data_IF_191982832880
#
_entry.id   IF_191982832880
#
_cell.length_a   1.000
_cell.length_b   1.000
_cell.length_c   1.000
_cell.angle_alpha   90.00
_cell.angle_beta   90.00
_cell.angle_gamma   90.00
#
_symmetry.space_group_name_H-M   'P 1'
#
loop_
_entity.id
_entity.type
_entity.pdbx_description
1 polymer ?
#
# COMPACT_ATOMS: atom_id res chain seq x y z
N UNK A 1 -14.81 5.01 27.99
CA UNK A 1 -13.13 5.54 27.86
C UNK A 1 -12.36 3.98 27.68
N UNK A 2 -12.90 2.67 27.88
CA UNK A 2 -12.53 1.11 27.49
C UNK A 2 -12.65 1.00 25.69
N UNK A 3 -13.66 1.96 24.90
CA UNK A 3 -13.79 1.52 23.56
C UNK A 3 -13.36 2.36 23.24
N UNK A 4 -12.49 2.98 23.22
CA UNK A 4 -11.15 4.29 22.64
C UNK A 4 -9.77 3.66 22.48
N UNK A 5 -9.49 3.18 24.12
CA UNK A 5 -8.45 2.23 23.92
C UNK A 5 -8.26 0.88 23.26
N UNK A 6 -9.07 0.40 23.03
CA UNK A 6 -9.24 -1.04 22.01
C UNK A 6 -9.16 -0.35 20.12
N UNK A 7 -9.63 0.58 20.41
CA UNK A 7 -9.67 1.19 18.94
C UNK A 7 -8.44 1.33 18.67
N UNK A 8 -7.41 2.74 19.26
CA UNK A 8 -6.04 2.72 19.16
C UNK A 8 -4.90 1.65 19.38
N UNK A 9 -4.96 0.62 19.96
CA UNK A 9 -4.43 -0.40 19.76
C UNK A 9 -4.60 -1.58 18.46
N UNK A 10 -5.80 -1.47 18.16
CA UNK A 10 -6.34 -2.08 17.00
C UNK A 10 -5.35 -1.56 15.66
N UNK A 11 -5.77 0.03 15.73
CA UNK A 11 -5.21 0.35 14.92
C UNK A 11 -3.92 0.62 14.51
N UNK A 12 -2.78 0.70 15.74
CA UNK A 12 -1.72 0.74 15.92
C UNK A 12 -1.24 -1.22 15.29
N UNK A 13 -1.66 -2.03 15.83
CA UNK A 13 -1.27 -3.19 15.68
C UNK A 13 -1.27 -3.48 13.90
N UNK A 14 -2.46 -3.01 13.26
CA UNK A 14 -2.42 -3.38 11.68
C UNK A 14 -1.60 -2.14 11.21
N UNK A 15 -0.95 -0.62 11.11
CA UNK A 15 0.00 -0.09 10.68
C UNK A 15 1.14 -0.92 11.54
N UNK A 16 1.53 -1.53 12.21
CA UNK A 16 2.65 -2.35 12.11
C UNK A 16 2.84 -3.50 11.43
N UNK A 17 1.87 -4.36 11.56
CA UNK A 17 1.27 -5.46 10.43
C UNK A 17 1.46 -4.99 9.07
N UNK A 18 1.31 -3.66 8.47
CA UNK A 18 1.51 -3.65 7.03
C UNK A 18 2.52 -2.87 6.63
N UNK A 19 3.83 -2.37 7.81
CA UNK A 19 4.88 -2.16 7.29
C UNK A 19 5.60 -3.31 7.40
N UNK A 20 5.59 -4.29 8.60
CA UNK A 20 6.15 -5.46 8.39
C UNK A 20 5.93 -6.50 6.73
N UNK A 21 4.89 -6.37 6.23
CA UNK A 21 4.90 -7.01 4.81
C UNK A 21 5.19 -6.31 3.70
N UNK A 22 4.82 -4.74 3.68
CA UNK A 22 5.64 -3.82 2.98
C UNK A 22 7.30 -3.97 2.80
N UNK A 23 8.18 -3.80 4.35
CA UNK A 23 9.44 -4.12 4.33
C UNK A 23 9.83 -5.59 3.52
N UNK A 24 8.69 -6.60 3.89
CA UNK A 24 9.33 -7.83 3.01
C UNK A 24 9.02 -8.12 1.58
N UNK A 25 7.93 -7.44 1.06
CA UNK A 25 7.61 -7.20 0.05
C UNK A 25 8.85 -6.16 -1.10
N UNK A 26 9.06 -5.26 -0.46
CA UNK A 26 10.43 -4.35 -1.07
C UNK A 26 11.96 -5.18 -0.99
N UNK A 27 11.85 -6.29 0.11
CA UNK A 27 13.58 -7.03 0.29
C UNK A 27 13.01 -8.13 -1.20
N UNK A 28 11.76 -8.17 -1.28
CA UNK A 28 11.47 -9.66 -1.96
C UNK A 28 11.84 -9.01 -3.57
N UNK A 29 11.33 -7.56 -3.65
CA UNK A 29 11.30 -7.25 -5.04
C UNK A 29 12.56 -6.49 -4.89
N UNK A 30 13.50 -6.52 -4.33
CA UNK A 30 15.06 -6.07 -4.35
C UNK A 30 15.59 -6.50 -5.43
N UNK A 31 15.34 -8.37 -5.69
CA UNK A 31 16.01 -9.26 -6.04
C UNK A 31 15.32 -9.93 -7.49
N UNK A 32 14.58 -9.21 -7.65
CA UNK A 32 12.96 -9.49 -9.26
C UNK A 32 12.59 -8.45 -9.57
N UNK A 33 12.02 -8.19 -10.70
CA UNK A 33 11.08 -7.37 -11.11
C UNK A 33 10.03 -7.29 -11.45
N UNK A 34 9.52 -8.57 -11.06
CA UNK A 34 7.68 -9.28 -10.67
C UNK A 34 7.92 -10.35 -10.06
N UNK A 35 6.96 -10.49 -9.12
CA UNK A 35 6.76 -11.09 -8.35
C UNK A 35 6.89 -13.18 -8.57
N UNK A 36 6.36 -13.77 -9.68
CA UNK A 36 6.59 -14.99 -9.98
C UNK A 36 7.63 -15.57 -10.93
N UNK A 37 7.46 -14.71 -12.20
CA UNK A 37 8.15 -14.95 -13.68
C UNK A 37 8.68 -13.91 -14.32
N UNK A 38 9.21 -13.56 -15.21
CA UNK A 38 9.59 -12.55 -16.40
C UNK A 38 8.79 -11.38 -16.82
N UNK A 39 7.55 -12.03 -17.04
CA UNK A 39 6.25 -11.55 -17.23
C UNK A 39 4.77 -11.10 -16.47
N UNK A 40 4.05 -10.25 -16.58
CA UNK A 40 3.30 -9.93 -15.88
C UNK A 40 2.08 -10.70 -16.06
N UNK A 41 1.74 -11.20 -14.42
CA UNK A 41 1.08 -12.31 -13.90
C UNK A 41 0.05 -11.53 -13.24
N UNK A 42 -1.10 -12.48 -13.02
CA UNK A 42 -2.41 -12.14 -11.95
C UNK A 42 -1.57 -11.53 -11.06
N UNK A 43 -0.35 -11.87 -10.04
CA UNK A 43 0.19 -11.60 -8.82
C UNK A 43 0.87 -10.41 -8.60
N UNK A 44 1.57 -9.83 -9.92
CA UNK A 44 1.30 -8.59 -9.95
C UNK A 44 0.55 -7.22 -10.04
N UNK A 45 -0.86 -7.67 -10.71
CA UNK A 45 -2.22 -6.95 -10.53
C UNK A 45 -2.58 -6.98 -9.59
N UNK A 46 -2.63 -7.93 -8.72
CA UNK A 46 -3.45 -7.97 -7.22
C UNK A 46 -2.62 -7.12 -6.64
N UNK A 47 -1.36 -7.11 -6.50
CA UNK A 47 -0.10 -6.77 -5.60
C UNK A 47 -0.31 -4.96 -6.01
N UNK A 48 -0.30 -4.71 -7.14
CA UNK A 48 -0.30 -3.64 -7.90
C UNK A 48 -1.74 -2.55 -7.23
N UNK A 49 -3.09 -3.32 -7.23
CA UNK A 49 -4.03 -3.09 -6.60
C UNK A 49 -4.12 -2.70 -5.17
N UNK A 50 -3.43 -3.79 -4.10
CA UNK A 50 -3.36 -3.69 -3.15
C UNK A 50 -2.19 -2.27 -2.75
N UNK A 51 -1.25 -2.10 -3.56
CA UNK A 51 -0.28 -0.79 -3.22
C UNK A 51 -1.21 0.89 -3.13
N UNK A 52 -2.10 0.32 -4.58
CA UNK A 52 -2.56 1.35 -5.05
C UNK A 52 -3.72 2.14 -3.37
N UNK A 53 -4.86 0.50 -2.91
CA UNK A 53 -4.92 1.69 -2.21
C UNK A 53 -4.34 1.72 -0.63
N UNK A 54 -2.60 0.95 -0.21
CA UNK A 54 -1.95 1.49 0.89
C UNK A 54 -1.70 3.01 0.18
N UNK A 55 -1.40 3.45 -0.44
CA UNK A 55 -1.20 4.49 -1.19
C UNK A 55 -2.22 6.01 -1.48
N UNK A 56 -3.45 5.24 -0.89
CA UNK A 56 -4.56 6.26 -1.14
C UNK A 56 -4.94 6.77 0.50
N UNK A 57 -4.50 5.66 1.30
CA UNK A 57 -5.48 5.34 2.83
C UNK A 57 -3.83 5.63 3.84
N UNK A 58 -2.78 5.12 3.79
CA UNK A 58 -1.73 4.56 4.70
C UNK A 58 -0.31 5.10 4.28
N UNK A 59 -0.01 5.35 2.98
CA UNK A 59 1.49 5.38 2.38
C UNK A 59 1.13 6.65 2.01
N UNK A 60 1.88 7.77 3.04
CA UNK A 60 2.12 9.34 2.30
C UNK A 60 3.40 9.08 1.60
N UNK A 61 3.75 10.38 1.38
CA UNK A 61 4.95 10.72 -0.10
C UNK A 61 6.15 10.51 1.20
N UNK A 62 6.17 10.62 2.74
CA UNK A 62 7.38 9.81 3.21
C UNK A 62 7.44 9.10 3.60
N UNK A 63 6.82 7.26 3.47
CA UNK A 63 6.38 5.96 3.64
C UNK A 63 6.92 5.59 2.16
N UNK A 64 6.36 6.29 1.27
CA UNK A 64 6.53 5.75 -0.53
C UNK A 64 8.14 5.70 -0.36
N UNK A 65 8.73 6.82 0.47
CA UNK A 65 10.84 6.58 0.15
C UNK A 65 10.96 5.19 0.55
N UNK A 66 10.19 4.85 1.89
CA UNK A 66 10.87 3.87 2.74
C UNK A 66 10.98 2.55 1.71
N UNK A 67 10.21 2.15 0.83
CA UNK A 67 9.88 1.22 0.04
C UNK A 67 9.86 1.14 -1.47
N UNK A 68 10.89 1.88 -2.15
CA UNK A 68 10.89 2.27 -3.37
C UNK A 68 10.59 1.00 -4.62
N UNK A 69 10.96 -0.41 -4.26
CA UNK A 69 11.07 -1.09 -5.01
C UNK A 69 9.58 -1.37 -5.24
N UNK A 70 8.94 -1.72 -4.51
CA UNK A 70 7.82 -2.03 -4.31
C UNK A 70 6.81 -1.01 -5.38
N UNK A 71 7.20 0.78 -5.15
CA UNK A 71 6.38 1.95 -5.99
C UNK A 71 6.86 1.62 -7.42
N UNK A 72 7.73 1.40 -7.90
CA UNK A 72 8.64 1.18 -8.56
C UNK A 72 8.03 0.04 -9.49
N UNK A 73 7.43 -1.19 -9.22
CA UNK A 73 6.97 -2.31 -9.74
C UNK A 73 5.34 -1.93 -9.50
N UNK A 74 4.87 -0.98 -9.20
CA UNK A 74 3.62 -0.84 -9.25
C UNK A 74 3.63 0.06 -10.61
N UNK A 75 4.60 0.95 -10.67
CA UNK A 75 4.77 2.03 -12.04
C UNK A 75 4.74 1.11 -12.92
N UNK A 76 5.18 0.12 -12.95
CA UNK A 76 5.86 -0.62 -13.96
C UNK A 76 4.77 -1.51 -14.57
N UNK A 77 3.89 -1.78 -13.56
CA UNK A 77 2.66 -2.70 -14.11
C UNK A 77 1.63 -1.79 -14.37
N UNK A 78 1.36 -0.61 -13.86
CA UNK A 78 0.21 0.02 -14.72
C UNK A 78 0.93 1.16 -15.81
N UNK A 79 2.19 1.15 -16.38
CA UNK A 79 2.67 1.48 -17.66
C UNK A 79 1.97 0.47 -18.68
N UNK A 80 1.63 -0.48 -18.22
CA UNK A 80 1.21 -1.75 -19.36
C UNK A 80 -0.15 -1.16 -19.68
N UNK A 81 -0.20 -0.78 -21.49
CA UNK A 81 -1.31 -0.62 -22.13
C UNK A 81 -2.59 -1.55 -21.26
N UNK A 82 -2.67 -2.83 -21.89
CA UNK A 82 -3.83 -3.88 -21.03
C UNK A 82 -4.23 -3.44 -19.39
N UNK A 83 -3.93 -2.68 -19.32
CA UNK A 83 -4.00 -2.45 -17.08
C UNK A 83 -4.04 -0.83 -17.10
N UNK A 84 -3.86 0.18 -18.26
CA UNK A 84 -3.91 1.24 -17.35
C UNK A 84 -5.64 1.60 -17.35
N UNK A 85 -6.03 1.14 -18.50
CA UNK A 85 -7.60 1.27 -18.31
C UNK A 85 -8.15 0.90 -17.26
N UNK A 86 -7.46 -0.07 -15.87
CA UNK A 86 -8.14 -0.88 -15.26
C UNK A 86 -8.18 0.47 -13.90
N UNK A 87 -7.00 0.85 -13.86
CA UNK A 87 -6.33 1.40 -12.69
C UNK A 87 -6.70 3.44 -12.76
N UNK A 88 -6.81 3.76 -13.81
CA UNK A 88 -7.17 5.00 -14.05
C UNK A 88 -5.83 6.23 -13.80
N UNK A 89 -6.09 6.88 -13.24
CA UNK A 89 -5.02 7.71 -12.81
C UNK A 89 -4.41 7.28 -11.31
N UNK A 90 -3.30 7.31 -11.39
CA UNK A 90 -2.74 6.74 -9.40
C UNK A 90 -2.63 7.92 -9.12
N UNK A 91 -3.98 8.67 -8.18
CA UNK A 91 -3.96 9.66 -7.45
C UNK A 91 -3.42 9.19 -6.04
N UNK A 92 -2.24 9.04 -5.82
CA UNK A 92 -1.41 9.01 -4.30
C UNK A 92 -1.65 9.88 -3.28
N UNK A 93 -2.06 9.64 -1.89
CA UNK A 93 -2.10 10.32 -1.13
C UNK A 93 -0.84 11.42 -0.74
N UNK A 94 -0.92 12.22 -0.83
CA UNK A 94 0.28 13.02 0.05
C UNK A 94 1.05 12.77 1.86
N UNK A 95 -0.63 12.90 2.08
CA UNK A 95 -0.62 12.82 3.59
C UNK A 95 -1.22 11.51 3.98
N UNK A 96 -1.20 10.33 5.15
CA UNK A 96 -1.95 9.65 5.25
C UNK A 96 -3.34 9.81 6.15
N UNK A 97 -4.18 9.13 5.93
CA UNK A 97 -6.05 9.49 6.87
C UNK A 97 -5.27 9.42 8.31
N UNK A 98 -5.64 10.53 9.30
CA UNK A 98 -5.29 10.73 10.51
C UNK A 98 -6.61 9.99 11.18
N UNK A 99 -5.86 9.17 12.30
CA UNK A 99 -6.87 8.09 12.78
C UNK A 99 -7.81 9.43 13.34
N UNK A 100 -9.26 9.74 13.32
CA UNK A 100 -9.48 10.10 14.01
C UNK A 100 -10.94 9.21 15.07
N UNK A 101 -11.04 9.40 16.08
CA UNK A 101 -11.64 8.75 17.14
C UNK A 101 -13.19 8.88 17.26
N UNK A 102 -13.96 7.91 16.93
CA UNK A 102 -15.37 8.02 16.44
C UNK A 102 -15.97 8.98 18.13
N UNK A 103 -15.90 9.94 17.76
CA UNK A 103 -17.29 10.85 19.15
C UNK A 103 -18.32 10.13 19.51
N UNK A 104 -18.61 10.24 20.54
CA UNK A 104 -18.85 9.02 21.54
C UNK A 104 -20.46 9.56 21.59
N UNK A 105 -21.24 10.50 20.83
CA UNK A 105 -22.54 11.41 20.72
C UNK A 105 -23.44 10.80 19.78
N UNK A 106 -22.50 9.82 18.83
CA UNK A 106 -23.95 9.38 17.81
C UNK A 106 -24.13 8.07 18.04
#
# INVERSE_FOLDING_TARGET
RCIVLIDHQIHKSFVERQARSLKYLNEHLSTRTYLVSDTITLADIVLAGVTWRAGRISVGAVARQQYPRVFEHFHTVVSDPRIKDIFGEPGFTEEPIAFKPKDPSV
#
